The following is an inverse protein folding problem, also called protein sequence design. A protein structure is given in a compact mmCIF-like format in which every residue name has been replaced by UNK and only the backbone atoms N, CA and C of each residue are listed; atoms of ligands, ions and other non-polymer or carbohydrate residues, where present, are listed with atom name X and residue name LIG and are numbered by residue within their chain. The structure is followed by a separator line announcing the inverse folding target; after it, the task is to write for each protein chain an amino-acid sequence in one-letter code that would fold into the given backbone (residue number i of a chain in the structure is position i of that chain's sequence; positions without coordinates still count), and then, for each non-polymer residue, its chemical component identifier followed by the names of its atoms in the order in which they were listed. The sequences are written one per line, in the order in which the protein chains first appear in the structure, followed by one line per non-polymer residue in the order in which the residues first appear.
data_IF_314224350576
#
_entry.id   IF_314224350576
#
_cell.length_a   1.000
_cell.length_b   1.000
_cell.length_c   1.000
_cell.angle_alpha   90.00
_cell.angle_beta   90.00
_cell.angle_gamma   90.00
#
_symmetry.space_group_name_H-M   'P 1'
#
loop_
_entity.id
_entity.type
_entity.pdbx_description
1 polymer ?
2 non-polymer ?
3 non-polymer ?
4 non-polymer ?
5 non-polymer ?
6 water ?
#
# COMPACT_ATOMS: atom_id res chain seq x y z
N UNK A 1 0.95 14.19 13.06
CA UNK A 1 1.74 13.26 13.89
C UNK A 1 2.02 11.98 13.14
N UNK A 2 2.36 10.96 13.90
CA UNK A 2 2.80 9.64 13.41
C UNK A 2 1.71 9.01 12.54
N UNK A 3 0.45 9.00 13.00
CA UNK A 3 -0.63 8.34 12.23
C UNK A 3 -0.90 9.11 10.92
N UNK A 4 -0.82 10.45 10.93
CA UNK A 4 -0.97 11.21 9.66
C UNK A 4 0.20 10.85 8.72
N UNK A 5 1.41 10.72 9.26
CA UNK A 5 2.59 10.39 8.44
C UNK A 5 2.37 9.06 7.73
N UNK A 6 1.76 8.09 8.39
CA UNK A 6 1.49 6.79 7.74
C UNK A 6 0.59 7.07 6.53
N UNK A 7 -0.46 7.91 6.70
CA UNK A 7 -1.37 8.24 5.59
C UNK A 7 -0.60 8.97 4.47
N UNK A 8 0.30 9.87 4.82
CA UNK A 8 1.05 10.64 3.80
C UNK A 8 1.92 9.66 2.99
N UNK A 9 2.65 8.79 3.67
CA UNK A 9 3.59 7.85 2.99
C UNK A 9 2.76 6.91 2.13
N UNK A 10 1.65 6.40 2.65
CA UNK A 10 0.80 5.45 1.88
C UNK A 10 0.27 6.11 0.61
N UNK A 11 0.06 7.43 0.62
CA UNK A 11 -0.52 8.09 -0.56
C UNK A 11 0.45 8.15 -1.74
N UNK A 12 1.74 7.90 -1.52
CA UNK A 12 2.74 7.87 -2.60
C UNK A 12 3.77 6.81 -2.26
N UNK A 13 3.28 5.59 -1.93
CA UNK A 13 4.09 4.55 -1.26
C UNK A 13 5.30 4.16 -2.12
N UNK A 14 5.09 3.90 -3.41
CA UNK A 14 6.13 3.45 -4.35
C UNK A 14 7.32 4.41 -4.27
N UNK A 15 7.03 5.71 -4.39
CA UNK A 15 8.05 6.78 -4.43
C UNK A 15 8.73 6.92 -3.08
N UNK A 16 7.97 6.99 -1.98
CA UNK A 16 8.60 7.13 -0.64
C UNK A 16 9.44 5.89 -0.36
N UNK A 17 8.92 4.68 -0.67
CA UNK A 17 9.62 3.42 -0.37
C UNK A 17 11.00 3.43 -1.05
N UNK A 18 11.02 3.76 -2.33
CA UNK A 18 12.26 3.77 -3.11
C UNK A 18 13.19 4.84 -2.53
N UNK A 19 12.68 6.03 -2.27
CA UNK A 19 13.59 7.14 -1.89
C UNK A 19 14.12 6.91 -0.47
N UNK A 20 13.34 6.30 0.42
CA UNK A 20 13.85 6.02 1.79
C UNK A 20 14.88 4.90 1.72
N UNK A 21 14.61 3.85 0.95
CA UNK A 21 15.60 2.75 0.84
C UNK A 21 16.89 3.26 0.18
N UNK A 22 16.78 4.15 -0.83
CA UNK A 22 18.01 4.71 -1.46
C UNK A 22 18.73 5.57 -0.43
N UNK A 23 18.00 6.35 0.38
CA UNK A 23 18.67 7.17 1.42
C UNK A 23 19.47 6.26 2.35
N UNK A 24 18.91 5.12 2.70
CA UNK A 24 19.57 4.11 3.55
C UNK A 24 20.83 3.59 2.85
N UNK A 25 20.66 3.11 1.62
CA UNK A 25 21.83 2.48 0.95
C UNK A 25 22.94 3.49 0.71
N UNK A 26 22.57 4.74 0.39
CA UNK A 26 23.57 5.77 0.11
C UNK A 26 24.22 6.24 1.41
N UNK A 27 23.48 6.31 2.52
CA UNK A 27 24.11 6.69 3.80
C UNK A 27 25.05 5.59 4.31
N UNK A 28 24.67 4.32 4.13
CA UNK A 28 25.39 3.14 4.65
C UNK A 28 25.75 2.20 3.50
N UNK A 29 26.72 2.57 2.64
CA UNK A 29 27.00 1.74 1.48
C UNK A 29 27.43 0.31 1.81
N UNK A 30 28.02 0.08 2.98
CA UNK A 30 28.43 -1.29 3.38
C UNK A 30 27.19 -2.17 3.58
N UNK A 31 26.01 -1.58 3.75
CA UNK A 31 24.75 -2.37 3.93
C UNK A 31 24.43 -3.17 2.66
N UNK A 32 25.06 -2.85 1.52
CA UNK A 32 24.91 -3.65 0.27
C UNK A 32 25.46 -5.06 0.46
N UNK A 33 26.20 -5.34 1.54
CA UNK A 33 26.62 -6.73 1.83
C UNK A 33 25.36 -7.65 1.78
N UNK A 34 24.18 -7.11 2.11
CA UNK A 34 22.91 -7.88 2.21
C UNK A 34 22.10 -7.72 0.92
N UNK A 35 22.63 -6.98 -0.06
CA UNK A 35 21.92 -6.62 -1.32
C UNK A 35 22.95 -6.59 -2.45
N UNK A 36 23.57 -7.74 -2.73
CA UNK A 36 24.78 -7.79 -3.60
C UNK A 36 24.44 -7.43 -5.04
N UNK A 37 23.19 -7.59 -5.46
CA UNK A 37 22.75 -7.28 -6.84
C UNK A 37 22.55 -5.77 -7.01
N UNK A 38 22.59 -4.98 -5.93
CA UNK A 38 22.38 -3.51 -6.00
C UNK A 38 23.75 -2.80 -6.12
N UNK A 39 24.84 -3.55 -6.16
CA UNK A 39 26.22 -2.96 -6.34
C UNK A 39 26.37 -2.43 -7.78
N UNK A 40 27.10 -1.30 -7.92
CA UNK A 40 27.50 -0.75 -9.22
C UNK A 40 26.32 -0.17 -10.00
N UNK A 41 25.27 0.30 -9.33
CA UNK A 41 24.11 0.90 -10.03
C UNK A 41 23.68 2.17 -9.31
N UNK A 42 23.43 3.21 -10.11
CA UNK A 42 22.93 4.51 -9.65
C UNK A 42 21.50 4.35 -9.14
N UNK A 43 20.97 5.39 -8.49
CA UNK A 43 19.58 5.36 -8.00
C UNK A 43 18.64 5.06 -9.16
N UNK A 44 18.82 5.75 -10.29
CA UNK A 44 17.86 5.60 -11.41
C UNK A 44 17.94 4.17 -11.97
N UNK A 45 19.12 3.57 -12.01
CA UNK A 45 19.27 2.16 -12.45
C UNK A 45 18.60 1.21 -11.44
N UNK A 46 18.78 1.45 -10.13
CA UNK A 46 18.14 0.59 -9.12
C UNK A 46 16.62 0.63 -9.29
N UNK A 47 16.07 1.82 -9.55
CA UNK A 47 14.60 2.06 -9.69
C UNK A 47 14.05 1.44 -10.99
N UNK A 48 14.93 0.91 -11.85
CA UNK A 48 14.53 0.15 -13.07
C UNK A 48 14.59 -1.37 -12.83
N UNK A 49 15.16 -1.82 -11.70
CA UNK A 49 15.40 -3.27 -11.42
C UNK A 49 14.16 -3.82 -10.73
N UNK A 50 13.57 -4.86 -11.34
CA UNK A 50 12.22 -5.34 -10.92
C UNK A 50 12.19 -5.69 -9.44
N UNK A 51 13.18 -6.44 -8.94
CA UNK A 51 13.11 -6.87 -7.52
C UNK A 51 13.31 -5.64 -6.62
N UNK A 52 14.13 -4.70 -7.02
CA UNK A 52 14.33 -3.50 -6.16
C UNK A 52 12.97 -2.84 -5.91
N UNK A 53 12.23 -2.60 -6.98
CA UNK A 53 10.90 -1.98 -6.88
C UNK A 53 9.94 -2.87 -6.11
N UNK A 54 9.85 -4.15 -6.43
CA UNK A 54 8.81 -5.04 -5.83
C UNK A 54 9.17 -5.30 -4.36
N UNK A 55 10.44 -5.54 -4.05
CA UNK A 55 10.81 -5.82 -2.64
C UNK A 55 10.68 -4.54 -1.84
N UNK A 56 11.08 -3.40 -2.40
CA UNK A 56 10.99 -2.12 -1.62
C UNK A 56 9.53 -1.85 -1.29
N UNK A 57 8.64 -2.06 -2.25
CA UNK A 57 7.21 -1.78 -2.01
C UNK A 57 6.69 -2.74 -0.92
N UNK A 58 7.02 -4.02 -1.01
CA UNK A 58 6.49 -4.98 -0.04
C UNK A 58 7.06 -4.69 1.34
N UNK A 59 8.32 -4.27 1.44
CA UNK A 59 8.88 -3.89 2.76
C UNK A 59 8.07 -2.74 3.34
N UNK A 60 7.89 -1.68 2.57
CA UNK A 60 7.21 -0.45 3.06
C UNK A 60 5.72 -0.71 3.28
N UNK A 61 5.09 -1.57 2.51
CA UNK A 61 3.68 -1.97 2.75
C UNK A 61 3.62 -2.53 4.17
N UNK A 62 4.48 -3.49 4.50
CA UNK A 62 4.41 -4.14 5.83
C UNK A 62 4.85 -3.14 6.90
N UNK A 63 5.87 -2.32 6.64
CA UNK A 63 6.34 -1.35 7.65
C UNK A 63 5.18 -0.41 8.01
N UNK A 64 4.41 0.04 7.04
CA UNK A 64 3.27 0.97 7.35
C UNK A 64 2.22 0.20 8.17
N UNK A 65 2.01 -1.11 7.92
CA UNK A 65 1.04 -1.90 8.73
C UNK A 65 1.58 -1.99 10.16
N UNK A 66 2.87 -2.23 10.32
CA UNK A 66 3.43 -2.37 11.71
C UNK A 66 3.28 -1.01 12.42
N UNK A 67 3.55 0.06 11.71
CA UNK A 67 3.40 1.43 12.28
C UNK A 67 1.94 1.65 12.65
N UNK A 68 1.01 1.23 11.79
CA UNK A 68 -0.44 1.47 11.99
C UNK A 68 -0.98 0.65 13.17
N UNK A 69 -0.40 -0.55 13.40
CA UNK A 69 -0.87 -1.40 14.50
C UNK A 69 -0.24 -0.96 15.81
N UNK A 70 0.77 -0.08 15.76
CA UNK A 70 1.51 0.36 16.97
C UNK A 70 0.60 1.23 17.85
N UNK A 71 0.90 1.24 19.13
CA UNK A 71 0.35 2.23 20.12
C UNK A 71 1.50 3.13 20.54
N UNK A 72 1.32 4.43 20.39
CA UNK A 72 2.35 5.42 20.84
C UNK A 72 3.73 5.01 20.31
N UNK A 73 3.78 4.55 19.07
CA UNK A 73 5.05 4.22 18.37
C UNK A 73 5.69 2.94 18.93
N UNK A 74 4.92 2.14 19.65
CA UNK A 74 5.38 0.85 20.22
C UNK A 74 4.69 -0.24 19.42
N UNK A 75 5.46 -1.04 18.63
CA UNK A 75 4.87 -2.03 17.76
C UNK A 75 4.33 -3.18 18.60
N UNK A 76 3.37 -3.89 18.03
CA UNK A 76 2.92 -5.17 18.63
C UNK A 76 4.06 -6.19 18.71
N UNK A 77 4.08 -6.97 19.78
CA UNK A 77 5.05 -8.07 19.89
C UNK A 77 4.88 -9.06 18.74
N UNK A 78 3.65 -9.30 18.29
CA UNK A 78 3.42 -10.25 17.18
C UNK A 78 4.14 -9.76 15.91
N UNK A 79 4.12 -8.46 15.64
CA UNK A 79 4.78 -7.93 14.43
C UNK A 79 6.30 -8.10 14.60
N UNK A 80 6.85 -7.84 15.78
CA UNK A 80 8.31 -8.07 15.98
C UNK A 80 8.63 -9.56 15.75
N UNK A 81 7.84 -10.45 16.32
CA UNK A 81 8.05 -11.91 16.15
C UNK A 81 8.08 -12.25 14.66
N UNK A 82 7.07 -11.81 13.91
CA UNK A 82 6.99 -12.04 12.45
C UNK A 82 8.29 -11.58 11.78
N UNK A 83 8.77 -10.40 12.06
CA UNK A 83 9.96 -9.82 11.39
C UNK A 83 11.18 -10.66 11.75
N UNK A 84 11.28 -11.15 12.98
CA UNK A 84 12.49 -11.90 13.39
C UNK A 84 12.49 -13.26 12.69
N UNK A 85 11.32 -13.91 12.60
CA UNK A 85 11.16 -15.33 12.16
C UNK A 85 11.04 -15.46 10.63
N UNK A 86 10.91 -14.38 9.87
CA UNK A 86 10.92 -14.42 8.38
C UNK A 86 12.26 -15.02 7.89
N UNK A 87 12.22 -16.06 7.04
CA UNK A 87 13.45 -16.67 6.47
C UNK A 87 14.32 -15.60 5.79
N UNK A 88 13.68 -14.62 5.16
CA UNK A 88 14.33 -13.48 4.45
C UNK A 88 15.22 -12.67 5.40
N UNK A 89 14.95 -12.73 6.69
CA UNK A 89 15.67 -11.92 7.71
C UNK A 89 16.70 -12.77 8.44
N UNK A 90 17.03 -13.97 7.96
CA UNK A 90 17.92 -14.91 8.69
C UNK A 90 19.27 -14.25 8.97
N UNK A 91 19.78 -13.46 8.02
CA UNK A 91 21.09 -12.81 8.14
C UNK A 91 21.19 -11.65 9.13
N UNK A 92 20.07 -11.07 9.50
CA UNK A 92 20.06 -9.65 9.99
C UNK A 92 20.28 -9.54 11.50
N UNK A 93 20.70 -8.34 11.92
CA UNK A 93 20.80 -7.98 13.32
C UNK A 93 20.02 -6.69 13.51
N UNK A 94 19.83 -6.30 14.75
CA UNK A 94 19.05 -5.09 15.01
C UNK A 94 19.76 -3.86 14.44
N UNK A 95 21.08 -3.88 14.30
CA UNK A 95 21.77 -2.68 13.78
C UNK A 95 21.36 -2.39 12.34
N UNK A 96 21.00 -3.41 11.57
CA UNK A 96 20.51 -3.15 10.18
C UNK A 96 19.24 -2.29 10.30
N UNK A 97 18.34 -2.62 11.22
CA UNK A 97 17.07 -1.86 11.43
C UNK A 97 17.38 -0.45 11.93
N UNK A 98 18.32 -0.36 12.89
CA UNK A 98 18.70 0.95 13.49
C UNK A 98 19.14 1.89 12.38
N UNK A 99 19.93 1.41 11.42
CA UNK A 99 20.47 2.23 10.31
C UNK A 99 19.31 2.64 9.39
N UNK A 100 18.42 1.71 9.08
CA UNK A 100 17.26 2.05 8.23
C UNK A 100 16.51 3.22 8.86
N UNK A 101 16.27 3.16 10.16
CA UNK A 101 15.46 4.21 10.82
C UNK A 101 16.28 5.48 10.95
N UNK A 102 17.57 5.44 11.17
CA UNK A 102 18.37 6.69 11.14
C UNK A 102 18.21 7.38 9.76
N UNK A 103 18.32 6.63 8.69
CA UNK A 103 18.17 7.19 7.32
C UNK A 103 16.75 7.71 7.07
N UNK A 104 15.74 6.99 7.52
CA UNK A 104 14.33 7.42 7.34
C UNK A 104 14.12 8.75 8.07
N UNK A 105 14.59 8.87 9.30
CA UNK A 105 14.37 10.10 10.08
C UNK A 105 15.08 11.28 9.41
N UNK A 106 16.31 11.05 8.94
CA UNK A 106 17.08 12.14 8.29
C UNK A 106 16.35 12.54 7.00
N UNK A 107 15.83 11.57 6.26
CA UNK A 107 15.02 11.85 5.05
C UNK A 107 13.83 12.74 5.40
N UNK A 108 13.11 12.38 6.48
CA UNK A 108 11.93 13.17 6.91
C UNK A 108 12.33 14.58 7.32
N UNK A 109 13.44 14.73 8.06
CA UNK A 109 13.90 16.04 8.57
C UNK A 109 14.27 16.98 7.40
N UNK A 110 14.78 16.41 6.30
CA UNK A 110 15.22 17.15 5.09
C UNK A 110 14.03 17.51 4.21
N UNK A 111 12.90 16.82 4.32
CA UNK A 111 11.74 17.12 3.44
C UNK A 111 11.06 18.43 3.87
N UNK A 112 10.31 19.04 2.98
CA UNK A 112 9.55 20.26 3.32
C UNK A 112 8.29 19.98 4.15
N UNK A 113 7.96 18.71 4.37
CA UNK A 113 6.65 18.35 4.95
C UNK A 113 6.70 18.25 6.46
N UNK A 114 5.54 18.44 7.07
CA UNK A 114 5.34 18.40 8.53
C UNK A 114 5.37 16.95 9.03
N UNK A 115 6.34 16.12 8.61
CA UNK A 115 6.54 14.78 9.20
C UNK A 115 6.85 14.95 10.68
N UNK A 116 6.39 14.01 11.47
CA UNK A 116 6.69 13.95 12.94
C UNK A 116 7.97 13.09 13.10
N UNK A 117 9.09 13.66 12.77
CA UNK A 117 10.36 12.89 12.69
C UNK A 117 10.70 12.27 14.05
N UNK A 118 10.41 12.97 15.14
CA UNK A 118 10.72 12.43 16.50
C UNK A 118 9.91 11.16 16.75
N UNK A 119 8.65 11.09 16.29
CA UNK A 119 7.85 9.83 16.44
C UNK A 119 8.50 8.71 15.64
N UNK A 120 8.97 8.97 14.42
CA UNK A 120 9.63 7.89 13.65
C UNK A 120 10.94 7.42 14.31
N UNK A 121 11.65 8.33 14.97
CA UNK A 121 12.87 7.97 15.72
C UNK A 121 12.48 7.05 16.89
N UNK A 122 11.45 7.41 17.65
CA UNK A 122 10.92 6.54 18.71
C UNK A 122 10.52 5.18 18.14
N UNK A 123 9.77 5.18 17.05
CA UNK A 123 9.25 3.94 16.43
C UNK A 123 10.43 3.00 16.11
N UNK A 124 11.46 3.53 15.48
CA UNK A 124 12.65 2.74 15.12
C UNK A 124 13.33 2.17 16.34
N UNK A 125 13.50 2.97 17.36
CA UNK A 125 14.14 2.50 18.62
C UNK A 125 13.24 1.43 19.26
N UNK A 126 11.93 1.61 19.26
CA UNK A 126 10.98 0.69 19.92
C UNK A 126 10.90 -0.61 19.11
N UNK A 127 11.00 -0.50 17.78
CA UNK A 127 11.01 -1.71 16.93
C UNK A 127 12.30 -2.48 17.22
N UNK A 128 13.43 -1.80 17.29
CA UNK A 128 14.72 -2.48 17.60
C UNK A 128 14.63 -3.21 18.94
N UNK A 129 14.07 -2.57 19.97
CA UNK A 129 13.90 -3.20 21.30
C UNK A 129 12.99 -4.43 21.18
N UNK A 130 11.90 -4.30 20.45
CA UNK A 130 10.96 -5.42 20.27
C UNK A 130 11.62 -6.55 19.48
N UNK A 131 12.45 -6.20 18.49
CA UNK A 131 13.10 -7.28 17.68
C UNK A 131 14.07 -8.05 18.58
N UNK A 132 14.80 -7.33 19.43
CA UNK A 132 15.75 -7.99 20.34
C UNK A 132 14.98 -8.93 21.30
N UNK A 133 13.84 -8.49 21.84
CA UNK A 133 13.05 -9.32 22.79
C UNK A 133 12.46 -10.53 22.08
N UNK A 134 12.24 -10.44 20.78
CA UNK A 134 11.66 -11.54 19.96
C UNK A 134 12.75 -12.46 19.40
N UNK A 135 14.01 -12.14 19.63
CA UNK A 135 15.11 -13.05 19.36
C UNK A 135 16.10 -12.58 18.30
N UNK A 136 16.02 -11.37 17.81
CA UNK A 136 17.01 -10.92 16.79
C UNK A 136 18.32 -10.58 17.52
N UNK A 137 19.46 -11.00 16.97
CA UNK A 137 20.80 -10.68 17.51
C UNK A 137 21.18 -9.24 17.17
N UNK B 1 -11.22 -12.53 8.59
CA UNK B 1 -12.31 -11.58 8.47
C UNK B 1 -11.92 -10.38 7.64
N UNK B 2 -12.76 -9.34 7.70
CA UNK B 2 -12.60 -8.11 6.92
C UNK B 2 -11.28 -7.39 7.28
N UNK B 3 -10.97 -7.28 8.56
CA UNK B 3 -9.73 -6.57 8.97
C UNK B 3 -8.51 -7.35 8.53
N UNK B 4 -8.55 -8.69 8.56
CA UNK B 4 -7.39 -9.43 8.02
C UNK B 4 -7.30 -9.21 6.51
N UNK B 5 -8.42 -9.20 5.80
CA UNK B 5 -8.37 -8.99 4.34
C UNK B 5 -7.71 -7.65 4.04
N UNK B 6 -7.99 -6.61 4.83
CA UNK B 6 -7.37 -5.29 4.59
C UNK B 6 -5.84 -5.44 4.76
N UNK B 7 -5.37 -6.21 5.73
CA UNK B 7 -3.93 -6.50 5.92
C UNK B 7 -3.37 -7.31 4.74
N UNK B 8 -4.09 -8.34 4.29
CA UNK B 8 -3.64 -9.13 3.10
C UNK B 8 -3.46 -8.21 1.91
N UNK B 9 -4.50 -7.44 1.62
CA UNK B 9 -4.53 -6.58 0.43
C UNK B 9 -3.43 -5.52 0.53
N UNK B 10 -3.30 -4.86 1.68
CA UNK B 10 -2.27 -3.81 1.86
C UNK B 10 -0.87 -4.42 1.70
N UNK B 11 -0.66 -5.67 2.08
CA UNK B 11 0.66 -6.30 2.02
C UNK B 11 1.20 -6.37 0.60
N UNK B 12 0.32 -6.49 -0.38
CA UNK B 12 0.72 -6.52 -1.82
C UNK B 12 -0.19 -5.59 -2.63
N UNK B 13 -0.32 -4.36 -2.15
CA UNK B 13 -1.39 -3.42 -2.59
C UNK B 13 -1.39 -3.29 -4.12
N UNK B 14 -0.24 -3.02 -4.72
CA UNK B 14 -0.20 -2.74 -6.17
C UNK B 14 -0.59 -4.01 -6.96
N UNK B 15 -0.25 -5.20 -6.45
CA UNK B 15 -0.53 -6.43 -7.20
C UNK B 15 -2.06 -6.61 -7.22
N UNK B 16 -2.69 -6.52 -6.05
CA UNK B 16 -4.13 -6.76 -5.87
C UNK B 16 -4.90 -5.66 -6.61
N UNK B 17 -4.41 -4.41 -6.51
CA UNK B 17 -5.09 -3.27 -7.13
C UNK B 17 -5.21 -3.52 -8.63
N UNK B 18 -4.09 -3.88 -9.25
CA UNK B 18 -4.10 -4.11 -10.73
C UNK B 18 -5.08 -5.24 -11.06
N UNK B 19 -5.00 -6.34 -10.32
CA UNK B 19 -5.74 -7.57 -10.72
C UNK B 19 -7.24 -7.32 -10.50
N UNK B 20 -7.60 -6.60 -9.44
CA UNK B 20 -9.05 -6.33 -9.19
C UNK B 20 -9.55 -5.34 -10.26
N UNK B 21 -8.80 -4.28 -10.51
CA UNK B 21 -9.21 -3.30 -11.54
C UNK B 21 -9.38 -4.00 -12.89
N UNK B 22 -8.44 -4.88 -13.25
CA UNK B 22 -8.54 -5.60 -14.54
C UNK B 22 -9.74 -6.53 -14.49
N UNK B 23 -10.02 -7.16 -13.37
CA UNK B 23 -11.21 -8.02 -13.33
C UNK B 23 -12.46 -7.17 -13.60
N UNK B 24 -12.50 -5.99 -13.00
CA UNK B 24 -13.60 -5.04 -13.19
C UNK B 24 -13.74 -4.65 -14.65
N UNK B 25 -12.66 -4.17 -15.26
CA UNK B 25 -12.74 -3.68 -16.68
C UNK B 25 -13.10 -4.82 -17.61
N UNK B 26 -12.63 -6.03 -17.32
CA UNK B 26 -12.92 -7.14 -18.26
C UNK B 26 -14.35 -7.63 -18.06
N UNK B 27 -14.90 -7.56 -16.83
CA UNK B 27 -16.29 -7.99 -16.60
C UNK B 27 -17.23 -6.95 -17.23
N UNK B 28 -16.86 -5.67 -17.14
CA UNK B 28 -17.74 -4.56 -17.51
C UNK B 28 -17.02 -3.65 -18.50
N UNK B 29 -16.79 -4.13 -19.74
CA UNK B 29 -15.96 -3.35 -20.66
C UNK B 29 -16.48 -1.93 -20.97
N UNK B 30 -17.80 -1.71 -20.86
CA UNK B 30 -18.36 -0.36 -21.10
C UNK B 30 -17.77 0.62 -20.07
N UNK B 31 -17.34 0.10 -18.93
CA UNK B 31 -16.81 1.00 -17.88
C UNK B 31 -15.53 1.70 -18.33
N UNK B 32 -14.91 1.26 -19.42
CA UNK B 32 -13.75 2.01 -19.99
C UNK B 32 -14.14 3.43 -20.44
N UNK B 33 -15.43 3.72 -20.57
CA UNK B 33 -15.94 5.10 -20.79
C UNK B 33 -15.21 6.08 -19.85
N UNK B 34 -14.88 5.60 -18.65
CA UNK B 34 -14.31 6.42 -17.56
C UNK B 34 -12.77 6.41 -17.64
N UNK B 35 -12.21 5.59 -18.51
CA UNK B 35 -10.75 5.28 -18.56
C UNK B 35 -10.28 5.23 -20.01
N UNK B 36 -10.53 6.31 -20.73
CA UNK B 36 -10.29 6.40 -22.18
C UNK B 36 -8.82 6.07 -22.51
N UNK B 37 -7.88 6.28 -21.59
CA UNK B 37 -6.43 6.08 -21.93
C UNK B 37 -6.00 4.63 -21.64
N UNK B 38 -6.94 3.76 -21.30
CA UNK B 38 -6.68 2.31 -21.08
C UNK B 38 -7.35 1.47 -22.16
N UNK B 39 -8.00 2.11 -23.12
CA UNK B 39 -8.64 1.44 -24.26
C UNK B 39 -7.58 0.80 -25.18
N UNK B 40 -7.90 -0.40 -25.69
CA UNK B 40 -7.08 -0.98 -26.78
C UNK B 40 -5.79 -1.63 -26.28
N UNK B 41 -5.77 -2.04 -25.00
CA UNK B 41 -4.59 -2.64 -24.33
C UNK B 41 -5.00 -3.91 -23.58
N UNK B 42 -4.19 -4.96 -23.69
CA UNK B 42 -4.43 -6.19 -22.92
C UNK B 42 -4.08 -5.96 -21.47
N UNK B 43 -4.32 -6.97 -20.64
CA UNK B 43 -3.99 -6.86 -19.21
C UNK B 43 -2.48 -6.57 -19.06
N UNK B 44 -1.63 -7.29 -19.78
CA UNK B 44 -0.18 -7.15 -19.59
C UNK B 44 0.30 -5.86 -20.27
N UNK B 45 -0.38 -5.39 -21.30
CA UNK B 45 -0.04 -4.10 -21.94
C UNK B 45 -0.32 -2.95 -20.96
N UNK B 46 -1.37 -3.08 -20.15
CA UNK B 46 -1.73 -2.11 -19.10
C UNK B 46 -0.72 -2.20 -17.94
N UNK B 47 -0.41 -3.40 -17.46
CA UNK B 47 0.44 -3.59 -16.26
C UNK B 47 1.87 -3.08 -16.50
N UNK B 48 2.27 -2.93 -17.77
CA UNK B 48 3.62 -2.46 -18.17
C UNK B 48 3.70 -0.94 -17.99
N UNK B 49 2.57 -0.23 -18.11
CA UNK B 49 2.53 1.26 -18.04
C UNK B 49 2.65 1.68 -16.57
N UNK B 50 3.76 2.32 -16.20
CA UNK B 50 3.93 2.88 -14.85
C UNK B 50 2.66 3.65 -14.45
N UNK B 51 2.06 4.38 -15.36
CA UNK B 51 0.88 5.20 -14.97
C UNK B 51 -0.26 4.30 -14.47
N UNK B 52 -0.39 3.10 -15.03
CA UNK B 52 -1.50 2.19 -14.66
C UNK B 52 -1.29 1.71 -13.22
N UNK B 53 -0.08 1.27 -12.95
CA UNK B 53 0.26 0.82 -11.60
C UNK B 53 0.08 1.95 -10.60
N UNK B 54 0.47 3.16 -10.97
CA UNK B 54 0.40 4.27 -9.99
C UNK B 54 -1.08 4.59 -9.74
N UNK B 55 -1.89 4.71 -10.77
CA UNK B 55 -3.33 5.01 -10.64
C UNK B 55 -3.98 3.96 -9.74
N UNK B 56 -3.78 2.70 -10.05
CA UNK B 56 -4.51 1.61 -9.36
C UNK B 56 -4.08 1.57 -7.90
N UNK B 57 -2.79 1.70 -7.62
CA UNK B 57 -2.35 1.58 -6.22
C UNK B 57 -2.91 2.76 -5.42
N UNK B 58 -2.99 3.95 -6.00
CA UNK B 58 -3.49 5.13 -5.26
C UNK B 58 -4.99 4.96 -4.98
N UNK B 59 -5.76 4.51 -5.96
CA UNK B 59 -7.19 4.22 -5.76
C UNK B 59 -7.33 3.20 -4.63
N UNK B 60 -6.57 2.13 -4.68
CA UNK B 60 -6.78 1.00 -3.77
C UNK B 60 -6.30 1.40 -2.37
N UNK B 61 -5.26 2.23 -2.29
CA UNK B 61 -4.83 2.75 -0.98
C UNK B 61 -6.00 3.46 -0.32
N UNK B 62 -6.67 4.35 -1.05
CA UNK B 62 -7.78 5.09 -0.39
C UNK B 62 -8.90 4.09 -0.08
N UNK B 63 -9.14 3.12 -0.97
CA UNK B 63 -10.20 2.13 -0.68
C UNK B 63 -9.91 1.44 0.64
N UNK B 64 -8.64 1.08 0.87
CA UNK B 64 -8.27 0.38 2.09
C UNK B 64 -8.38 1.30 3.31
N UNK B 65 -8.09 2.61 3.18
CA UNK B 65 -8.27 3.58 4.28
C UNK B 65 -9.77 3.63 4.64
N UNK B 66 -10.64 3.72 3.63
CA UNK B 66 -12.11 3.80 3.85
C UNK B 66 -12.56 2.50 4.50
N UNK B 67 -12.06 1.36 4.02
CA UNK B 67 -12.47 0.07 4.58
C UNK B 67 -12.00 -0.03 6.03
N UNK B 68 -10.80 0.43 6.33
CA UNK B 68 -10.30 0.28 7.73
C UNK B 68 -11.04 1.25 8.66
N UNK B 69 -11.48 2.40 8.16
CA UNK B 69 -12.23 3.37 9.00
C UNK B 69 -13.68 2.93 9.20
N UNK B 70 -14.16 1.99 8.40
CA UNK B 70 -15.54 1.50 8.53
C UNK B 70 -15.75 0.81 9.90
N UNK B 71 -17.00 0.80 10.36
CA UNK B 71 -17.42 -0.02 11.52
C UNK B 71 -18.34 -1.10 10.98
N UNK B 72 -18.13 -2.38 11.29
CA UNK B 72 -19.02 -3.47 10.80
C UNK B 72 -19.33 -3.28 9.31
N UNK B 73 -18.31 -2.92 8.52
CA UNK B 73 -18.42 -2.78 7.06
C UNK B 73 -19.39 -1.66 6.65
N UNK B 74 -19.56 -0.68 7.49
CA UNK B 74 -20.33 0.54 7.18
C UNK B 74 -19.33 1.67 7.12
N UNK B 75 -19.09 2.24 5.93
CA UNK B 75 -18.14 3.32 5.79
C UNK B 75 -18.66 4.59 6.48
N UNK B 76 -17.74 5.42 6.91
CA UNK B 76 -18.04 6.76 7.43
C UNK B 76 -18.68 7.60 6.33
N UNK B 77 -19.67 8.37 6.73
CA UNK B 77 -20.34 9.35 5.83
C UNK B 77 -19.30 10.33 5.29
N UNK B 78 -18.31 10.71 6.11
CA UNK B 78 -17.28 11.69 5.69
C UNK B 78 -16.45 11.06 4.56
N UNK B 79 -16.19 9.77 4.62
CA UNK B 79 -15.38 9.09 3.57
C UNK B 79 -16.23 9.03 2.31
N UNK B 80 -17.50 8.70 2.45
CA UNK B 80 -18.42 8.67 1.28
C UNK B 80 -18.45 10.06 0.63
N UNK B 81 -18.55 11.12 1.43
CA UNK B 81 -18.58 12.51 0.93
C UNK B 81 -17.29 12.80 0.17
N UNK B 82 -16.15 12.41 0.73
CA UNK B 82 -14.87 12.63 0.01
C UNK B 82 -14.94 12.03 -1.39
N UNK B 83 -15.41 10.79 -1.48
CA UNK B 83 -15.46 10.11 -2.78
C UNK B 83 -16.48 10.80 -3.69
N UNK B 84 -17.59 11.31 -3.18
CA UNK B 84 -18.58 12.06 -4.00
C UNK B 84 -17.98 13.36 -4.54
N UNK B 85 -17.20 14.07 -3.72
CA UNK B 85 -16.74 15.45 -3.97
C UNK B 85 -15.43 15.51 -4.76
N UNK B 86 -14.74 14.39 -4.92
CA UNK B 86 -13.50 14.36 -5.74
C UNK B 86 -13.81 14.76 -7.19
N UNK B 87 -13.03 15.71 -7.70
CA UNK B 87 -13.16 16.29 -9.06
C UNK B 87 -13.15 15.13 -10.05
N UNK B 88 -12.31 14.14 -9.78
CA UNK B 88 -12.06 13.01 -10.72
C UNK B 88 -13.29 12.10 -10.78
N UNK B 89 -14.22 12.24 -9.83
CA UNK B 89 -15.44 11.44 -9.75
C UNK B 89 -16.68 12.21 -10.22
N UNK B 90 -16.51 13.40 -10.83
CA UNK B 90 -17.64 14.23 -11.31
C UNK B 90 -18.59 13.43 -12.22
N UNK B 91 -18.14 12.55 -13.12
CA UNK B 91 -19.10 11.86 -14.01
C UNK B 91 -19.95 10.76 -13.35
N UNK B 92 -19.55 10.27 -12.17
CA UNK B 92 -19.89 8.91 -11.70
C UNK B 92 -21.26 8.86 -11.04
N UNK B 93 -21.82 7.65 -11.05
CA UNK B 93 -23.04 7.32 -10.31
C UNK B 93 -22.78 6.08 -9.46
N UNK B 94 -23.70 5.77 -8.57
CA UNK B 94 -23.44 4.67 -7.62
C UNK B 94 -23.27 3.35 -8.37
N UNK B 95 -23.88 3.19 -9.53
CA UNK B 95 -23.73 1.99 -10.37
C UNK B 95 -22.27 1.71 -10.71
N UNK B 96 -21.47 2.74 -10.94
CA UNK B 96 -20.03 2.52 -11.23
C UNK B 96 -19.42 1.73 -10.05
N UNK B 97 -19.77 2.14 -8.82
CA UNK B 97 -19.23 1.57 -7.58
C UNK B 97 -19.80 0.17 -7.35
N UNK B 98 -21.08 -0.03 -7.61
CA UNK B 98 -21.71 -1.34 -7.43
C UNK B 98 -20.96 -2.35 -8.32
N UNK B 99 -20.71 -2.02 -9.59
CA UNK B 99 -20.05 -2.93 -10.54
C UNK B 99 -18.65 -3.24 -10.02
N UNK B 100 -17.94 -2.24 -9.54
CA UNK B 100 -16.56 -2.47 -9.02
C UNK B 100 -16.63 -3.52 -7.91
N UNK B 101 -17.57 -3.39 -6.97
CA UNK B 101 -17.61 -4.30 -5.81
C UNK B 101 -18.10 -5.69 -6.23
N UNK B 102 -18.95 -5.78 -7.24
CA UNK B 102 -19.33 -7.12 -7.77
C UNK B 102 -18.03 -7.79 -8.26
N UNK B 103 -17.22 -7.07 -9.02
CA UNK B 103 -16.00 -7.68 -9.58
C UNK B 103 -15.02 -8.00 -8.47
N UNK B 104 -14.91 -7.16 -7.45
CA UNK B 104 -13.96 -7.42 -6.34
C UNK B 104 -14.37 -8.66 -5.58
N UNK B 105 -15.66 -8.80 -5.31
CA UNK B 105 -16.15 -9.99 -4.59
C UNK B 105 -15.94 -11.26 -5.45
N UNK B 106 -16.20 -11.20 -6.77
CA UNK B 106 -15.98 -12.38 -7.66
C UNK B 106 -14.49 -12.74 -7.65
N UNK B 107 -13.63 -11.73 -7.68
CA UNK B 107 -12.18 -11.98 -7.58
C UNK B 107 -11.84 -12.73 -6.29
N UNK B 108 -12.38 -12.26 -5.16
CA UNK B 108 -12.11 -12.92 -3.87
C UNK B 108 -12.63 -14.36 -3.83
N UNK B 109 -13.83 -14.58 -4.34
CA UNK B 109 -14.47 -15.92 -4.36
C UNK B 109 -13.59 -16.86 -5.21
N UNK B 110 -13.02 -16.38 -6.30
CA UNK B 110 -12.21 -17.20 -7.25
C UNK B 110 -10.82 -17.48 -6.68
N UNK B 111 -10.31 -16.65 -5.76
CA UNK B 111 -8.96 -16.86 -5.19
C UNK B 111 -8.99 -18.12 -4.29
N UNK B 112 -7.87 -18.74 -4.10
CA UNK B 112 -7.85 -19.87 -3.16
C UNK B 112 -7.73 -19.39 -1.75
N UNK B 113 -7.75 -18.07 -1.55
CA UNK B 113 -7.50 -17.52 -0.20
C UNK B 113 -8.83 -17.35 0.52
N UNK B 114 -8.77 -17.42 1.84
CA UNK B 114 -9.95 -17.27 2.73
C UNK B 114 -10.31 -15.79 2.94
N UNK B 115 -10.55 -15.06 1.88
CA UNK B 115 -11.15 -13.73 1.97
C UNK B 115 -12.56 -13.86 2.54
N UNK B 116 -12.94 -12.82 3.27
CA UNK B 116 -14.30 -12.69 3.84
C UNK B 116 -15.18 -12.07 2.76
N UNK B 117 -15.50 -12.83 1.73
CA UNK B 117 -16.23 -12.27 0.57
C UNK B 117 -17.56 -11.66 1.02
N UNK B 118 -18.23 -12.23 2.03
CA UNK B 118 -19.54 -11.69 2.45
C UNK B 118 -19.32 -10.28 3.02
N UNK B 119 -18.26 -10.06 3.79
CA UNK B 119 -18.02 -8.71 4.36
C UNK B 119 -17.77 -7.69 3.24
N UNK B 120 -17.03 -8.09 2.19
CA UNK B 120 -16.73 -7.16 1.09
C UNK B 120 -18.01 -6.86 0.31
N UNK B 121 -18.88 -7.88 0.13
CA UNK B 121 -20.16 -7.72 -0.60
C UNK B 121 -21.04 -6.72 0.16
N UNK B 122 -21.08 -6.80 1.49
CA UNK B 122 -21.84 -5.86 2.34
C UNK B 122 -21.16 -4.49 2.37
N UNK B 123 -19.84 -4.45 2.45
CA UNK B 123 -19.12 -3.17 2.42
C UNK B 123 -19.47 -2.43 1.12
N UNK B 124 -19.43 -3.12 0.00
CA UNK B 124 -19.81 -2.47 -1.26
C UNK B 124 -21.23 -1.95 -1.22
N UNK B 125 -22.18 -2.75 -0.73
CA UNK B 125 -23.59 -2.31 -0.66
C UNK B 125 -23.71 -1.10 0.26
N UNK B 126 -23.02 -1.15 1.40
CA UNK B 126 -23.10 -0.04 2.39
C UNK B 126 -22.38 1.21 1.87
N UNK B 127 -21.34 1.04 1.08
CA UNK B 127 -20.66 2.17 0.42
C UNK B 127 -21.61 2.81 -0.60
N UNK B 128 -22.23 2.01 -1.47
CA UNK B 128 -23.23 2.53 -2.42
C UNK B 128 -24.32 3.34 -1.69
N UNK B 129 -24.86 2.78 -0.60
CA UNK B 129 -25.90 3.46 0.20
C UNK B 129 -25.33 4.81 0.68
N UNK B 130 -24.12 4.79 1.24
CA UNK B 130 -23.46 5.98 1.84
C UNK B 130 -23.17 7.01 0.74
N UNK B 131 -22.76 6.58 -0.43
CA UNK B 131 -22.53 7.50 -1.57
C UNK B 131 -23.84 8.19 -1.94
N UNK B 132 -24.95 7.45 -2.02
CA UNK B 132 -26.28 8.06 -2.24
C UNK B 132 -26.60 9.09 -1.15
N UNK B 133 -26.38 8.72 0.11
CA UNK B 133 -26.66 9.63 1.27
C UNK B 133 -25.78 10.89 1.20
N UNK B 134 -24.60 10.80 0.59
CA UNK B 134 -23.64 11.92 0.48
C UNK B 134 -23.80 12.67 -0.85
N UNK B 135 -24.79 12.30 -1.66
CA UNK B 135 -25.30 13.10 -2.79
C UNK B 135 -24.88 12.62 -4.16
N UNK B 136 -24.38 11.38 -4.28
CA UNK B 136 -24.10 10.79 -5.60
C UNK B 136 -25.41 10.31 -6.21
N UNK B 137 -25.59 10.56 -7.51
CA UNK B 137 -26.78 10.08 -8.24
C UNK B 137 -26.63 8.59 -8.57
#
# INVERSE_FOLDING_TARGET
GFKQDIATLRGDLRTYAQDIFLAFLNKYPDEKRNFKNYVGKSDQELKSMAKFGDHTEKVFNLMMEVADRATDCVPLASDASTLVQMKQHSGLTTGNFEKLFVALVEYMRASGQSFDSQSWDRFGKNLVSALSSAGMK
GFKQDIATLRGDLRTYAQDIFLAFLNKYPDEKRNFKNYVGKSDQELKSMAKFGDHTEKVFNLMMEVADRATDCVPLASDASTLVQMKQHSGLTTGNFEKLFVALVEYMRASGQSFDSQSWDRFGKNLVSALSSAGMK
#
